data_IF_572503783909
#
_entry.id   IF_572503783909
#
_cell.length_a   1.000
_cell.length_b   1.000
_cell.length_c   1.000
_cell.angle_alpha   90.00
_cell.angle_beta   90.00
_cell.angle_gamma   90.00
#
_symmetry.space_group_name_H-M   'P 1'
#
loop_
_entity.id
_entity.type
_entity.pdbx_description
1 polymer ?
#
# COMPACT_ATOMS: atom_id res chain seq x y z
N UNK A 1 3.26 -14.19 -3.23
CA UNK A 1 1.74 -14.79 -2.92
C UNK A 1 1.53 -15.65 -4.12
N UNK A 2 1.01 -16.63 -4.09
CA UNK A 2 0.89 -17.85 -5.09
C UNK A 2 0.01 -17.45 -5.97
N UNK A 3 -0.12 -17.23 -6.95
CA UNK A 3 -1.06 -17.08 -8.34
C UNK A 3 -1.50 -17.98 -9.22
N UNK A 4 -1.98 -18.80 -9.36
CA UNK A 4 -1.85 -20.26 -10.41
C UNK A 4 -1.02 -21.00 -10.44
N UNK A 5 -0.71 -21.10 -8.55
CA UNK A 5 0.57 -22.06 -8.43
C UNK A 5 2.10 -21.17 -8.64
N UNK A 6 2.22 -19.81 -9.23
CA UNK A 6 3.65 -18.96 -9.60
C UNK A 6 3.44 -18.44 -8.42
N UNK A 7 4.99 -18.04 -7.79
CA UNK A 7 5.71 -16.94 -7.25
C UNK A 7 5.21 -15.60 -7.52
N UNK A 8 4.08 -14.64 -7.14
CA UNK A 8 4.41 -13.52 -7.46
C UNK A 8 4.45 -12.83 -6.06
N UNK A 9 4.69 -11.35 -6.47
CA UNK A 9 5.33 -10.67 -5.59
C UNK A 9 4.74 -9.57 -5.77
N UNK A 10 3.75 -8.85 -4.40
CA UNK A 10 2.60 -7.83 -3.95
C UNK A 10 3.97 -6.55 -3.67
N UNK A 11 3.97 -5.67 -4.17
CA UNK A 11 4.37 -4.80 -3.66
C UNK A 11 3.21 -3.39 -3.33
N UNK A 12 3.62 -3.00 -2.05
CA UNK A 12 2.69 -2.33 -1.55
C UNK A 12 2.86 -0.51 -1.09
N UNK A 13 2.54 -0.06 -1.17
CA UNK A 13 2.60 1.70 -0.91
C UNK A 13 1.76 2.11 0.21
N UNK A 14 2.44 2.53 1.28
CA UNK A 14 1.59 2.60 2.71
C UNK A 14 1.84 3.70 3.29
N UNK A 15 0.76 4.67 4.04
CA UNK A 15 0.89 6.08 4.56
C UNK A 15 1.32 5.23 5.74
N UNK A 16 2.57 5.58 6.69
CA UNK A 16 3.45 5.17 8.18
C UNK A 16 2.24 5.99 9.27
N UNK A 17 1.67 7.12 8.78
CA UNK A 17 1.01 7.58 10.42
C UNK A 17 -0.10 6.68 10.52
N UNK A 18 -0.98 6.49 9.18
CA UNK A 18 -2.87 6.31 9.06
C UNK A 18 -2.39 5.17 8.81
N UNK A 19 -1.31 3.84 8.24
CA UNK A 19 -1.73 2.82 7.95
C UNK A 19 -2.08 2.62 6.82
N UNK A 20 -2.58 3.62 5.95
CA UNK A 20 -3.34 3.68 4.92
C UNK A 20 -2.65 3.44 3.33
N UNK A 21 -3.32 2.32 3.02
CA UNK A 21 -2.84 1.22 1.96
C UNK A 21 -3.25 1.99 0.73
N UNK A 22 -2.60 2.63 0.09
CA UNK A 22 -2.17 3.57 -1.42
C UNK A 22 -3.09 2.93 -2.36
N UNK A 23 -1.58 2.43 -2.50
CA UNK A 23 -1.46 1.98 -4.45
C UNK A 23 -1.05 -0.08 -3.75
N UNK A 24 -0.73 -0.87 -4.73
CA UNK A 24 -0.41 -1.70 -5.03
C UNK A 24 -0.18 -2.19 -6.32
N UNK A 25 1.10 -3.18 -6.49
CA UNK A 25 1.73 -3.68 -7.86
C UNK A 25 1.76 -5.08 -7.85
N UNK A 26 1.23 -5.74 -8.72
CA UNK A 26 1.30 -7.31 -8.65
C UNK A 26 3.02 -7.38 -9.17
N UNK A 27 4.08 -8.42 -9.30
CA UNK A 27 4.90 -8.43 -10.17
C UNK A 27 5.58 -10.43 -10.15
N UNK A 28 6.49 -10.45 -11.09
CA UNK A 28 6.68 -11.65 -11.29
C UNK A 28 7.97 -11.43 -10.56
N UNK A 29 9.13 -10.48 -10.65
CA UNK A 29 9.98 -10.63 -10.01
C UNK A 29 10.21 -9.65 -8.30
N UNK A 30 11.17 -10.10 -7.68
CA UNK A 30 11.14 -9.18 -6.66
C UNK A 30 11.87 -8.24 -6.26
N UNK A 31 13.15 -8.41 -6.65
CA UNK A 31 14.67 -7.07 -6.96
C UNK A 31 14.60 -6.58 -8.35
N UNK A 32 13.84 -7.24 -9.68
CA UNK A 32 14.26 -6.49 -10.84
C UNK A 32 13.16 -5.98 -11.47
N UNK A 33 12.02 -5.47 -10.82
CA UNK A 33 10.68 -5.06 -11.29
C UNK A 33 10.54 -4.22 -11.44
N UNK A 34 10.17 -3.47 -12.25
CA UNK A 34 9.76 -1.78 -12.37
C UNK A 34 8.79 -1.65 -11.34
N UNK A 35 9.20 -0.53 -10.31
CA UNK A 35 8.06 -0.32 -9.16
C UNK A 35 7.44 1.23 -9.16
N UNK A 36 8.15 1.78 -10.52
CA UNK A 36 7.80 3.17 -10.97
C UNK A 36 6.19 3.42 -11.03
N UNK A 37 5.66 2.35 -11.63
CA UNK A 37 4.09 2.26 -11.73
C UNK A 37 3.63 2.09 -10.50
N UNK A 38 3.98 1.13 -9.03
CA UNK A 38 3.34 1.83 -8.13
C UNK A 38 3.71 3.33 -7.01
N UNK A 39 4.76 3.44 -7.75
CA UNK A 39 4.94 5.15 -6.95
C UNK A 39 3.82 6.44 -7.78
N UNK A 40 4.21 5.98 -9.02
CA UNK A 40 3.36 7.12 -10.07
C UNK A 40 1.63 7.10 -9.66
N UNK A 41 1.14 5.95 -9.97
CA UNK A 41 -0.13 5.62 -9.10
C UNK A 41 -0.23 6.26 -7.77
N UNK A 42 0.55 5.70 -6.68
CA UNK A 42 0.61 6.77 -5.44
C UNK A 42 0.39 7.83 -5.48
N UNK A 43 1.39 8.49 -5.93
CA UNK A 43 1.70 9.96 -6.22
C UNK A 43 0.03 10.55 -6.53
N UNK A 44 -0.24 9.98 -7.73
CA UNK A 44 -1.76 10.35 -7.94
C UNK A 44 -3.17 10.04 -7.77
N UNK A 45 -3.35 9.14 -6.38
CA UNK A 45 -3.96 9.28 -5.59
C UNK A 45 -3.63 10.01 -4.15
N UNK A 46 -2.34 10.30 -3.62
CA UNK A 46 -2.10 10.93 -3.08
C UNK A 46 -2.68 12.42 -3.24
N UNK A 47 -2.47 12.65 -4.84
CA UNK A 47 -2.43 14.39 -5.16
C UNK A 47 -1.03 15.45 -4.97
N UNK A 48 -0.44 14.40 -4.37
CA UNK A 48 1.07 15.13 -4.17
C UNK A 48 2.51 14.24 -3.68
N UNK A 49 3.42 14.87 -3.42
CA UNK A 49 4.84 13.95 -3.20
C UNK A 49 4.61 13.52 -2.15
N UNK A 50 5.10 12.61 -1.45
CA UNK A 50 5.92 12.42 -0.19
C UNK A 50 6.50 12.87 0.12
N UNK A 51 6.49 13.55 1.30
CA UNK A 51 7.93 14.15 1.73
C UNK A 51 9.13 13.09 2.83
N UNK A 52 9.28 11.81 2.62
CA UNK A 52 9.93 11.00 2.89
C UNK A 52 9.65 9.42 2.18
N UNK A 53 10.35 8.72 1.51
CA UNK A 53 9.77 7.39 1.41
C UNK A 53 10.68 6.65 2.13
N UNK A 54 10.47 5.38 2.80
CA UNK A 54 11.08 4.33 3.30
C UNK A 54 10.74 3.24 2.50
N UNK A 55 11.85 2.68 1.84
CA UNK A 55 12.05 1.28 0.98
C UNK A 55 12.76 0.27 1.88
N UNK A 56 13.19 -0.88 1.66
CA UNK A 56 14.34 -1.86 1.62
C UNK A 56 15.20 -1.00 1.26
N UNK A 57 16.52 -1.57 1.13
CA UNK A 57 17.82 -1.45 0.23
C UNK A 57 17.58 -1.99 -1.49
N UNK A 58 16.77 -2.66 -1.80
CA UNK A 58 17.01 -3.06 -2.97
C UNK A 58 16.72 -1.88 -4.14
N UNK A 59 17.99 -1.94 -5.06
CA UNK A 59 18.26 -1.38 -6.26
C UNK A 59 16.37 -0.57 -6.66
N UNK A 60 15.78 -1.52 -7.31
CA UNK A 60 14.66 -1.17 -8.08
C UNK A 60 13.79 0.40 -7.49
N UNK A 61 13.79 0.14 -6.05
CA UNK A 61 13.14 1.39 -5.74
C UNK A 61 14.13 2.60 -5.35
N UNK A 62 15.22 2.20 -5.16
CA UNK A 62 16.06 3.75 -5.91
C UNK A 62 15.67 4.26 -6.82
N UNK A 63 15.99 3.54 -7.81
CA UNK A 63 15.84 3.75 -9.63
C UNK A 63 13.76 4.41 -9.72
N UNK A 64 13.76 3.95 -9.19
CA UNK A 64 11.50 4.46 -9.27
C UNK A 64 11.78 5.59 -8.43
N UNK A 65 12.40 6.18 -7.16
CA UNK A 65 12.17 7.04 -6.37
C UNK A 65 13.32 8.33 -7.59
N UNK A 66 14.18 7.75 -7.55
CA UNK A 66 14.98 8.33 -9.05
C UNK A 66 13.83 9.61 -9.73
N UNK A 67 13.31 8.43 -9.97
CA UNK A 67 12.17 8.92 -12.06
C UNK A 67 11.37 9.63 -11.27
N UNK A 68 10.42 8.96 -10.41
CA UNK A 68 9.16 10.12 -10.18
C UNK A 68 9.21 10.85 -8.71
N UNK A 69 10.24 11.15 -7.90
CA UNK A 69 10.14 11.81 -7.01
C UNK A 69 11.20 13.13 -6.62
N UNK A 70 12.38 12.28 -7.07
CA UNK A 70 13.70 13.64 -7.07
C UNK A 70 13.30 14.56 -8.44
N UNK A 71 13.74 15.81 -7.53
CA UNK A 71 13.90 17.04 -8.48
C UNK A 71 15.32 17.64 -7.86
N UNK A 72 15.56 18.62 -8.57
CA UNK A 72 16.71 19.40 -8.04
C UNK A 72 16.11 21.13 -7.09
N UNK A 73 14.71 20.95 -7.03
CA UNK A 73 14.18 22.12 -6.52
C UNK A 73 13.72 21.80 -5.32
N UNK A 74 13.53 22.81 -3.97
CA UNK A 74 13.03 22.39 -2.85
C UNK A 74 11.80 23.11 -2.69
N UNK A 75 10.87 21.66 -1.72
CA UNK A 75 11.39 20.52 -0.71
C UNK A 75 11.47 19.56 -1.97
N UNK A 76 12.65 18.80 -1.48
CA UNK A 76 12.57 17.33 -2.03
C UNK A 76 12.22 16.00 -1.44
N UNK A 77 11.74 15.08 -1.83
CA UNK A 77 11.13 14.06 -1.33
C UNK A 77 12.41 13.48 -0.91
N UNK A 78 12.79 12.91 0.42
CA UNK A 78 13.69 12.07 1.12
C UNK A 78 13.62 10.77 0.64
N UNK A 79 14.75 9.86 0.72
CA UNK A 79 14.49 8.42 0.02
C UNK A 79 15.34 7.56 1.45
N UNK A 80 14.54 7.26 2.15
CA UNK A 80 15.22 6.63 3.41
C UNK A 80 15.39 5.30 2.95
N UNK A 81 16.56 4.53 2.48
CA UNK A 81 16.90 2.95 2.49
C UNK A 81 17.03 2.60 4.06
N UNK A 82 16.14 1.10 4.10
CA UNK A 82 16.35 0.46 5.30
C UNK A 82 17.69 -0.39 4.71
N UNK A 83 18.61 -0.40 5.68
CA UNK A 83 19.71 -1.08 5.57
C UNK A 83 19.66 -2.07 6.85
N UNK A 84 19.25 -3.33 7.11
CA UNK A 84 19.69 -3.80 8.06
C UNK A 84 20.63 -3.63 8.86
N UNK A 85 21.47 -3.47 9.33
CA UNK A 85 22.71 -3.70 9.73
C UNK A 85 22.65 -2.04 11.23
N UNK A 86 21.93 -0.84 10.69
CA UNK A 86 21.69 -0.05 11.48
C UNK A 86 20.94 0.03 12.50
N UNK A 87 20.18 -1.54 13.06
CA UNK A 87 18.80 -1.14 13.67
C UNK A 87 17.72 0.31 13.89
N UNK A 88 17.28 0.93 12.74
CA UNK A 88 16.66 1.70 12.33
C UNK A 88 15.06 0.83 12.36
N UNK A 89 13.84 1.29 13.45
CA UNK A 89 12.95 0.37 13.30
C UNK A 89 12.08 0.50 11.88
N UNK A 90 12.19 1.56 11.49
CA UNK A 90 11.62 2.74 10.06
C UNK A 90 10.52 1.56 9.51
N UNK A 91 11.34 0.36 9.29
CA UNK A 91 10.17 -0.38 8.01
C UNK A 91 9.65 -1.24 8.87
N UNK A 92 9.56 -1.51 10.08
CA UNK A 92 8.66 -2.31 10.74
C UNK A 92 7.15 -2.52 10.77
N UNK A 93 6.50 -1.25 10.23
CA UNK A 93 4.99 -1.32 10.10
C UNK A 93 4.91 -1.71 8.41
N UNK A 94 5.58 -2.15 7.55
CA UNK A 94 5.36 -2.42 6.16
C UNK A 94 5.75 -3.98 6.52
N UNK A 95 6.55 -4.20 7.53
CA UNK A 95 6.97 -5.91 7.41
C UNK A 95 5.75 -6.43 8.05
N UNK A 96 4.63 -5.88 9.26
CA UNK A 96 4.27 -6.33 9.93
C UNK A 96 2.92 -6.40 8.90
N UNK A 97 2.80 -5.41 8.13
CA UNK A 97 1.73 -5.27 6.79
C UNK A 97 1.65 -5.91 5.90
N UNK A 98 2.71 -6.41 5.76
CA UNK A 98 3.28 -7.67 4.47
C UNK A 98 2.85 -9.01 5.15
N UNK A 99 3.28 -9.10 6.57
CA UNK A 99 2.74 -10.36 7.01
C UNK A 99 1.07 -10.93 7.47
N UNK A 100 0.26 -9.45 7.31
CA UNK A 100 -1.00 -10.11 7.45
C UNK A 100 -1.57 -10.06 6.37
N UNK A 101 -1.18 -9.67 4.88
CA UNK A 101 -1.28 -10.04 3.78
C UNK A 101 -1.44 -11.48 3.16
N UNK A 102 -0.04 -11.63 3.78
CA UNK A 102 0.36 -13.67 3.61
C UNK A 102 -0.54 -14.03 4.35
N UNK A 103 -1.01 -13.70 5.31
CA UNK A 103 -1.89 -14.56 6.41
C UNK A 103 -3.04 -14.91 5.85
N UNK A 104 -3.44 -13.95 4.88
CA UNK A 104 -4.69 -13.99 4.41
C UNK A 104 -4.86 -14.77 3.22
N UNK A 105 -3.49 -14.52 2.49
CA UNK A 105 -3.26 -15.29 1.16
C UNK A 105 -3.26 -16.56 1.53
N UNK A 106 -2.41 -17.13 2.40
CA UNK A 106 -2.54 -18.62 2.97
C UNK A 106 -3.70 -18.92 3.40
N UNK A 107 -4.76 -18.20 4.21
CA UNK A 107 -6.74 -18.84 4.49
C UNK A 107 -6.85 -19.06 2.87
N UNK A 108 -6.68 -17.96 2.00
CA UNK A 108 -7.53 -18.18 0.45
C UNK A 108 -7.18 -19.29 -0.25
N UNK A 109 -6.21 -20.11 -0.02
CA UNK A 109 -5.30 -21.10 -0.87
C UNK A 109 -4.91 -20.23 -2.00
N UNK A 110 -4.00 -19.48 -1.84
CA UNK A 110 -3.86 -18.27 -3.20
C UNK A 110 -4.55 -18.22 -4.04
N UNK A 111 -4.35 -17.18 -5.27
CA UNK A 111 -5.12 -16.47 -6.31
C UNK A 111 -5.31 -17.40 -7.45
N UNK A 112 -6.30 -17.41 -7.83
CA UNK A 112 -6.99 -18.27 -9.08
C UNK A 112 -6.44 -17.20 -10.44
N UNK A 113 -6.15 -15.97 -10.45
CA UNK A 113 -5.91 -15.01 -11.59
C UNK A 113 -5.11 -14.20 -10.89
N UNK A 114 -4.33 -13.45 -11.81
CA UNK A 114 -3.88 -12.39 -11.45
C UNK A 114 -4.49 -10.56 -11.10
N UNK A 115 -5.12 -10.84 -12.59
CA UNK A 115 -6.38 -9.63 -12.47
C UNK A 115 -7.55 -9.66 -11.25
N UNK A 116 -7.70 -9.93 -10.05
CA UNK A 116 -8.25 -10.55 -9.23
C UNK A 116 -8.78 -9.48 -8.48
N UNK A 117 -10.30 -9.30 -8.13
CA UNK A 117 -10.64 -8.29 -7.31
C UNK A 117 -10.40 -8.30 -6.18
N UNK A 118 -10.21 -9.87 -5.50
CA UNK A 118 -9.49 -9.72 -4.04
C UNK A 118 -8.61 -8.92 -3.30
N UNK A 119 -7.69 -8.49 -4.17
CA UNK A 119 -6.64 -7.13 -3.44
C UNK A 119 -7.14 -6.21 -3.42
N UNK A 120 -7.48 -5.99 -4.67
CA UNK A 120 -8.62 -4.55 -4.08
C UNK A 120 -9.64 -4.56 -3.54
N UNK A 121 -10.74 -5.77 -3.17
CA UNK A 121 -11.01 -6.10 -1.90
C UNK A 121 -10.45 -5.97 -0.86
N UNK A 122 -9.60 -6.54 -0.65
CA UNK A 122 -8.76 -6.67 0.76
C UNK A 122 -8.31 -5.20 0.81
N UNK A 123 -7.44 -4.69 0.04
CA UNK A 123 -7.35 -3.02 0.28
C UNK A 123 -8.60 -2.42 1.05
N UNK A 124 -9.41 -2.30 -0.05
CA UNK A 124 -10.70 -1.63 0.34
C UNK A 124 -11.58 -1.97 1.75
N UNK A 125 -11.11 -3.56 2.33
CA UNK A 125 -11.72 -3.75 3.97
C UNK A 125 -10.21 -3.17 4.69
N UNK A 126 -9.08 -3.12 4.64
CA UNK A 126 -8.20 -2.77 5.66
C UNK A 126 -8.48 -1.31 5.53
N UNK A 127 -8.50 -0.53 4.87
CA UNK A 127 -8.81 0.86 4.44
C UNK A 127 -9.81 1.60 5.41
N UNK A 128 -11.14 0.68 5.07
CA UNK A 128 -12.42 1.04 5.72
C UNK A 128 -13.08 0.77 6.64
N UNK A 129 -12.27 -0.67 6.53
CA UNK A 129 -13.46 -1.42 7.51
C UNK A 129 -12.98 -2.47 8.67
N UNK A 130 -11.45 -2.43 8.73
CA UNK A 130 -10.62 -2.88 9.50
C UNK A 130 -10.44 -2.12 10.33
N UNK A 131 -10.59 -2.64 12.18
CA UNK A 131 -10.42 -1.48 13.28
C UNK A 131 -8.36 -1.74 13.78
N UNK A 132 -7.69 -1.26 13.68
CA UNK A 132 -6.17 -1.40 14.13
C UNK A 132 -6.45 -0.95 14.87
N UNK A 133 -5.55 -2.03 16.41
CA UNK A 133 -4.91 -1.65 17.46
C UNK A 133 -3.87 -0.71 17.56
N UNK A 134 -2.91 -0.68 16.69
CA UNK A 134 -2.06 0.46 16.79
C UNK A 134 -2.64 1.69 16.43
N UNK A 135 -3.78 1.71 15.73
CA UNK A 135 -4.75 3.57 16.04
C UNK A 135 -5.86 3.80 16.82
N UNK A 136 -5.56 2.54 18.20
CA UNK A 136 -6.90 3.02 19.11
C UNK A 136 -8.29 2.54 18.37
N UNK A 137 -8.25 1.07 17.62
CA UNK A 137 -9.06 1.04 17.14
C UNK A 137 -9.97 1.98 16.20
N UNK A 138 -9.68 2.48 15.92
CA UNK A 138 -10.23 3.48 14.45
C UNK A 138 -9.15 2.79 12.99
N UNK A 139 -10.41 2.66 12.06
CA UNK A 139 -9.58 2.42 10.33
C UNK A 139 -8.57 2.98 10.00
N UNK A 140 -8.06 2.56 8.99
CA UNK A 140 -6.73 3.60 8.31
C UNK A 140 -7.42 4.62 7.87
N UNK A 141 -8.73 4.69 7.46
CA UNK A 141 -9.32 5.69 6.66
C UNK A 141 -9.64 6.85 7.69
N UNK A 142 -9.95 6.54 8.56
CA UNK A 142 -10.56 7.13 9.61
C UNK A 142 -9.65 8.02 9.93
N UNK A 143 -8.36 7.15 10.34
CA UNK A 143 -7.04 8.08 10.69
C UNK A 143 -6.66 8.85 10.20
N UNK A 144 -6.75 8.60 8.42
CA UNK A 144 -6.48 9.75 7.36
C UNK A 144 -7.24 10.94 7.45
N UNK A 145 -8.70 11.09 8.24
CA UNK A 145 -9.40 11.87 8.15
C UNK A 145 -10.54 11.67 7.05
N UNK A 146 -11.29 10.44 6.54
CA UNK A 146 -11.77 9.91 5.72
C UNK A 146 -12.56 9.06 6.49
N UNK A 147 -13.96 9.96 6.79
CA UNK A 147 -14.93 9.63 7.70
C UNK A 147 -16.17 8.96 6.41
N UNK A 148 -16.23 7.39 7.09
CA UNK A 148 -17.38 6.53 6.14
C UNK A 148 -18.77 7.12 7.10
N UNK A 149 -19.53 7.80 7.09
CA UNK A 149 -20.75 8.27 7.71
C UNK A 149 -21.84 7.37 7.40
N UNK A 150 -22.05 6.48 8.01
CA UNK A 150 -23.04 5.55 8.00
C UNK A 150 -23.68 4.41 9.15
N UNK A 151 -24.46 3.84 8.68
CA UNK A 151 -24.34 2.77 10.04
C UNK A 151 -24.05 1.84 9.52
N UNK A 152 -24.10 1.44 8.30
CA UNK A 152 -23.67 0.15 7.50
C UNK A 152 -22.59 0.92 6.41
N UNK A 153 -21.36 0.78 6.89
CA UNK A 153 -20.23 1.17 6.00
C UNK A 153 -20.17 0.79 4.82
N UNK A 154 -20.39 -1.01 4.50
CA UNK A 154 -20.54 -1.46 3.17
C UNK A 154 -21.56 -0.76 2.66
N UNK A 155 -22.76 -0.39 2.94
CA UNK A 155 -23.86 0.40 2.11
C UNK A 155 -23.48 1.11 1.73
N UNK A 156 -23.22 2.31 2.58
CA UNK A 156 -22.33 3.86 2.70
C UNK A 156 -21.58 3.87 1.59
N UNK A 157 -20.38 3.10 1.63
CA UNK A 157 -19.41 2.94 0.39
C UNK A 157 -19.78 2.77 -1.09
N UNK A 158 -20.90 1.80 -1.38
CA UNK A 158 -21.19 1.17 -2.23
C UNK A 158 -22.22 2.75 -2.88
N UNK A 159 -23.51 2.97 -2.22
CA UNK A 159 -24.39 4.05 -2.50
C UNK A 159 -22.65 5.49 -3.03
N UNK A 160 -22.07 5.73 -1.99
CA UNK A 160 -21.47 6.69 -2.30
C UNK A 160 -20.80 6.61 -4.11
N UNK A 161 -20.21 5.40 -4.01
CA UNK A 161 -19.91 5.31 -5.21
C UNK A 161 -20.59 4.84 -6.52
N UNK A 162 -21.77 4.63 -6.69
CA UNK A 162 -23.03 4.69 -7.54
C UNK A 162 -23.25 6.00 -7.57
N UNK A 163 -23.48 7.07 -6.71
CA UNK A 163 -23.12 8.81 -6.52
C UNK A 163 -22.51 9.37 -7.40
N UNK A 164 -21.10 8.64 -7.45
CA UNK A 164 -19.94 9.66 -8.35
C UNK A 164 -19.84 9.46 -9.52
N UNK A 165 -20.63 7.73 -10.07
CA UNK A 165 -20.69 7.73 -11.54
C UNK A 165 -21.66 8.37 -12.50
N UNK A 166 -22.66 8.75 -11.19
CA UNK A 166 -23.78 9.66 -12.30
C UNK A 166 -23.21 11.09 -12.37
#
# INVERSE_FOLDING_TARGET
MKIKGNTKYLYALMDDETRFWIAQQVADTKYTQDVRPLFKEGKDIAGKKPATIISDGAGNFHNAYQKEFWTHTLPRTQHIKHIPFKGDMNNNKMERFNGEIRDREKVMRGLKKQDTVVLKGYQLYHNYFRPHEALKGITPAEAAGIAVQGENKWITVIQNAVKADN
#
